data_IF_426315400072
#
_entry.id   IF_426315400072
#
_cell.length_a   1.000
_cell.length_b   1.000
_cell.length_c   1.000
_cell.angle_alpha   90.00
_cell.angle_beta   90.00
_cell.angle_gamma   90.00
#
_symmetry.space_group_name_H-M   'P 1'
#
loop_
_entity.id
_entity.type
_entity.pdbx_description
1 polymer ?
#
# COMPACT_ATOMS: atom_id res chain seq x y z
N UNK A 1 -6.74 -17.47 24.80
CA UNK A 1 -7.66 -16.61 24.33
C UNK A 1 -6.14 -15.92 23.25
N UNK A 2 -6.13 -15.50 22.24
CA UNK A 2 -5.38 -14.86 21.55
C UNK A 2 -5.87 -12.96 21.91
N UNK A 3 -4.51 -11.98 20.84
CA UNK A 3 -4.72 -10.80 21.22
C UNK A 3 -5.41 -10.49 19.65
N UNK A 4 -6.51 -9.35 19.30
CA UNK A 4 -6.89 -9.08 18.36
C UNK A 4 -6.29 -7.57 17.95
N UNK A 5 -5.98 -7.73 16.82
CA UNK A 5 -5.65 -5.88 16.22
C UNK A 5 -5.48 -5.26 15.35
N UNK A 6 -5.02 -4.10 15.15
CA UNK A 6 -4.78 -3.17 13.87
C UNK A 6 -6.04 -3.67 12.81
N UNK A 7 -7.64 -3.08 13.64
CA UNK A 7 -8.63 -3.04 12.96
C UNK A 7 -8.62 -1.77 11.52
N UNK A 8 -8.52 -2.47 10.64
CA UNK A 8 -9.09 -1.39 9.39
C UNK A 8 -10.40 -1.74 8.99
N UNK A 9 -11.13 -0.86 8.54
CA UNK A 9 -12.69 -0.34 7.76
C UNK A 9 -13.15 0.35 6.41
N UNK A 10 -13.80 -0.57 5.93
CA UNK A 10 -13.86 0.20 4.70
C UNK A 10 -15.53 -0.18 4.85
N UNK A 11 -16.15 1.03 3.66
CA UNK A 11 -17.74 0.78 3.12
C UNK A 11 -18.14 -0.63 2.22
N UNK A 12 -18.69 -0.92 2.17
CA UNK A 12 -19.33 -2.06 1.70
C UNK A 12 -19.95 -1.92 -0.01
N UNK A 13 -19.99 -0.42 0.02
CA UNK A 13 -20.80 0.16 -1.10
C UNK A 13 -22.12 -0.12 -1.11
N UNK A 14 -22.94 -1.01 -0.25
CA UNK A 14 -24.53 -1.51 0.17
C UNK A 14 -24.69 -0.18 1.25
N UNK A 15 -23.99 0.17 2.21
CA UNK A 15 -24.54 0.84 3.67
C UNK A 15 -23.92 0.27 4.97
N UNK A 16 -23.13 -1.28 4.50
CA UNK A 16 -22.74 -2.03 5.61
C UNK A 16 -20.94 -1.87 5.09
N UNK A 17 -20.12 -2.53 6.26
CA UNK A 17 -18.81 -2.42 6.11
C UNK A 17 -17.86 -3.48 5.70
N UNK A 18 -16.71 -3.76 5.82
CA UNK A 18 -15.90 -4.50 5.71
C UNK A 18 -14.66 -4.17 6.48
N UNK A 19 -14.44 -5.33 7.54
CA UNK A 19 -13.56 -4.80 8.61
C UNK A 19 -12.40 -6.21 7.96
N UNK A 20 -11.08 -5.45 8.59
CA UNK A 20 -9.96 -6.35 8.12
C UNK A 20 -9.29 -6.62 9.72
N UNK A 21 -8.41 -7.39 10.02
CA UNK A 21 -7.81 -7.12 11.60
C UNK A 21 -6.60 -8.33 11.45
N UNK A 22 -5.48 -7.68 12.82
CA UNK A 22 -4.79 -8.77 12.95
C UNK A 22 -4.71 -9.85 14.02
N UNK A 23 -5.26 -11.66 13.89
CA UNK A 23 -5.93 -12.36 14.79
C UNK A 23 -4.50 -13.00 15.34
N UNK A 24 -4.32 -13.43 16.82
CA UNK A 24 -3.77 -14.14 17.61
C UNK A 24 -3.95 -15.35 18.20
N UNK A 25 -5.26 -15.45 17.50
CA UNK A 25 -6.68 -16.67 18.29
C UNK A 25 -5.92 -17.88 18.59
N UNK A 26 -5.08 -18.47 17.56
CA UNK A 26 -4.27 -19.36 17.26
C UNK A 26 -2.84 -20.20 18.71
N UNK A 27 -2.98 -18.79 19.22
CA UNK A 27 -1.84 -18.77 20.21
C UNK A 27 -0.67 -18.85 19.71
N UNK A 28 0.09 -19.20 18.56
CA UNK A 28 1.30 -19.00 18.32
C UNK A 28 1.81 -18.25 17.26
N UNK A 29 1.21 -17.49 16.32
CA UNK A 29 1.83 -16.67 15.99
C UNK A 29 0.18 -15.47 15.16
N UNK A 30 0.68 -14.88 14.83
CA UNK A 30 -0.70 -13.58 13.83
C UNK A 30 -1.01 -13.93 12.58
N UNK A 31 -2.22 -14.18 12.37
CA UNK A 31 -3.06 -14.07 10.93
C UNK A 31 -3.74 -12.83 10.62
N UNK A 32 -4.26 -13.15 9.25
CA UNK A 32 -5.37 -11.88 8.79
C UNK A 32 -6.46 -12.36 8.88
N UNK A 33 -7.29 -11.69 9.47
CA UNK A 33 -8.67 -12.64 8.86
C UNK A 33 -9.97 -10.86 8.74
N UNK A 34 -11.35 -11.09 7.94
CA UNK A 34 -12.08 -10.19 7.60
C UNK A 34 -13.60 -10.86 8.23
N UNK A 35 -14.05 -9.48 8.24
CA UNK A 35 -15.92 -9.75 8.11
C UNK A 35 -16.47 -8.92 7.62
N UNK A 36 -17.82 -9.08 6.74
CA UNK A 36 -18.61 -7.99 6.25
C UNK A 36 -19.79 -8.16 6.92
N UNK A 37 -20.26 -6.61 7.44
CA UNK A 37 -21.98 -6.48 8.06
C UNK A 37 -22.08 -5.71 6.79
N UNK A 38 -23.55 -6.14 7.31
CA UNK A 38 -24.57 -5.44 6.03
C UNK A 38 -25.26 -3.83 7.33
N UNK A 39 -26.10 -3.04 5.87
CA UNK A 39 -26.64 -1.83 6.51
C UNK A 39 -27.42 -1.98 7.92
N UNK A 40 -27.79 -2.95 8.32
CA UNK A 40 -28.09 -3.23 9.37
C UNK A 40 -27.54 -3.96 10.97
N UNK A 41 -26.13 -4.02 10.30
CA UNK A 41 -25.28 -4.96 11.33
C UNK A 41 -25.19 -6.29 11.46
N UNK A 42 -25.99 -7.18 10.33
CA UNK A 42 -26.03 -8.40 10.13
C UNK A 42 -24.97 -8.62 9.95
N UNK A 43 -24.25 -9.78 10.82
CA UNK A 43 -23.15 -10.48 9.74
C UNK A 43 -23.15 -11.53 8.84
N UNK A 44 -22.36 -11.26 7.38
CA UNK A 44 -22.67 -11.30 6.04
C UNK A 44 -21.61 -13.01 5.80
N UNK A 45 -20.41 -12.59 6.38
CA UNK A 45 -19.69 -14.10 6.08
C UNK A 45 -19.42 -14.81 7.68
N UNK A 46 -18.51 -15.84 7.92
CA UNK A 46 -18.39 -16.97 8.64
C UNK A 46 -18.38 -16.01 10.39
N UNK A 47 -19.16 -16.34 11.31
CA UNK A 47 -19.25 -15.92 12.76
C UNK A 47 -17.92 -16.01 13.32
N UNK A 48 -17.14 -14.71 13.54
CA UNK A 48 -15.48 -14.66 13.99
C UNK A 48 -14.86 -14.52 12.85
N UNK A 49 -15.32 -14.20 11.69
CA UNK A 49 -14.25 -13.67 10.36
C UNK A 49 -14.04 -15.04 9.51
N UNK A 50 -13.40 -14.59 8.37
CA UNK A 50 -13.16 -15.37 7.43
C UNK A 50 -11.53 -15.64 7.44
N UNK A 51 -10.53 -16.63 7.45
CA UNK A 51 -9.27 -16.29 7.29
C UNK A 51 -8.74 -15.24 6.07
N UNK A 52 -7.95 -14.41 5.77
CA UNK A 52 -7.87 -13.99 4.64
C UNK A 52 -6.04 -14.76 4.34
N UNK A 53 -5.22 -14.77 5.05
CA UNK A 53 -4.08 -15.29 5.66
C UNK A 53 -4.12 -16.05 6.61
N UNK A 54 -3.63 -17.89 6.74
CA UNK A 54 -3.41 -18.14 7.70
C UNK A 54 -2.03 -19.14 7.82
N UNK A 55 -1.07 -18.36 6.47
CA UNK A 55 0.66 -18.82 6.23
C UNK A 55 1.23 -19.38 7.94
N UNK A 56 2.48 -19.88 7.91
CA UNK A 56 3.40 -19.60 9.15
C UNK A 56 3.52 -18.67 9.70
N UNK A 57 4.26 -18.38 11.21
CA UNK A 57 4.25 -17.00 11.51
C UNK A 57 3.35 -15.53 11.13
N UNK A 58 4.08 -14.50 11.66
CA UNK A 58 2.88 -13.40 11.91
C UNK A 58 2.98 -12.78 10.29
N UNK A 59 1.36 -12.51 10.36
CA UNK A 59 1.09 -11.52 9.12
C UNK A 59 0.84 -10.48 9.93
N UNK A 60 0.70 -8.96 9.44
CA UNK A 60 0.85 -7.80 10.64
C UNK A 60 0.25 -6.83 9.40
N UNK A 61 -0.58 -5.83 10.06
CA UNK A 61 -0.34 -4.32 9.51
C UNK A 61 -1.24 -4.69 8.46
N UNK A 62 -2.38 -5.12 8.38
CA UNK A 62 -3.18 -5.56 7.23
C UNK A 62 -3.94 -3.55 7.06
N UNK A 63 -4.36 -3.86 5.84
CA UNK A 63 -5.03 -2.34 4.35
C UNK A 63 -5.80 -2.93 3.81
N UNK A 64 -7.01 -2.35 3.77
CA UNK A 64 -7.86 -2.66 2.77
C UNK A 64 -7.90 -1.74 2.00
N UNK A 65 -9.10 -2.12 1.01
CA UNK A 65 -9.55 -1.20 -0.14
C UNK A 65 -10.26 -2.25 -0.56
N UNK A 66 -11.82 -0.85 -1.01
CA UNK A 66 -12.61 -1.56 -1.55
C UNK A 66 -12.52 -2.00 -3.48
N UNK A 67 -13.06 -3.04 -3.81
CA UNK A 67 -13.42 -3.76 -5.37
C UNK A 67 -14.15 -3.32 -6.10
N UNK A 68 -15.18 -2.23 -5.35
CA UNK A 68 -15.91 -1.58 -5.80
C UNK A 68 -17.44 -2.72 -6.03
N UNK A 69 -17.41 -3.86 -5.87
CA UNK A 69 -18.29 -5.12 -6.22
C UNK A 69 -18.81 -5.50 -4.59
N UNK A 70 -18.60 -5.07 -3.66
CA UNK A 70 -18.95 -5.70 -2.40
C UNK A 70 -18.06 -6.49 -1.46
N UNK A 71 -16.67 -6.86 -2.22
CA UNK A 71 -15.56 -7.31 -1.74
C UNK A 71 -14.43 -6.35 -1.57
N UNK A 72 -13.31 -6.83 -1.47
CA UNK A 72 -12.12 -6.27 -1.25
C UNK A 72 -10.47 -6.69 -1.42
N UNK A 73 -9.75 -5.85 -1.62
CA UNK A 73 -8.32 -6.17 -1.51
C UNK A 73 -8.05 -5.70 -0.26
N UNK A 74 -7.12 -6.88 0.42
CA UNK A 74 -6.64 -6.75 1.05
C UNK A 74 -4.85 -6.75 1.31
N UNK A 75 -4.09 -5.85 1.77
CA UNK A 75 -2.71 -6.30 1.93
C UNK A 75 -1.56 -6.22 3.18
N UNK A 76 -0.64 -6.70 3.23
CA UNK A 76 -0.34 -6.85 4.90
C UNK A 76 1.38 -6.81 4.70
N UNK A 77 1.63 -7.17 5.88
CA UNK A 77 3.13 -7.20 6.18
C UNK A 77 3.58 -9.29 6.81
N UNK A 78 4.18 -9.64 6.02
CA UNK A 78 4.12 -11.32 5.79
C UNK A 78 5.95 -11.91 6.66
N UNK A 79 5.89 -12.48 7.46
CA UNK A 79 7.07 -12.65 8.17
C UNK A 79 7.16 -14.61 7.49
N UNK A 80 6.42 -15.22 6.88
CA UNK A 80 6.67 -16.52 6.51
C UNK A 80 7.95 -17.04 6.13
N UNK A 81 8.86 -16.01 5.47
CA UNK A 81 9.92 -16.46 4.47
C UNK A 81 11.07 -16.40 5.30
N UNK A 82 10.65 -15.73 6.94
CA UNK A 82 11.46 -16.01 7.73
C UNK A 82 12.85 -14.58 7.74
N UNK A 83 13.14 -14.54 6.34
CA UNK A 83 14.35 -12.86 6.03
C UNK A 83 13.79 -11.98 6.40
N UNK A 84 12.81 -11.45 7.01
CA UNK A 84 12.33 -10.05 7.05
C UNK A 84 10.76 -10.13 7.03
N UNK A 85 10.01 -8.74 6.46
CA UNK A 85 8.93 -8.74 6.26
C UNK A 85 8.85 -8.48 4.81
N UNK A 86 8.35 -9.28 4.02
CA UNK A 86 7.87 -9.42 2.84
C UNK A 86 5.92 -8.53 2.63
N UNK A 87 5.76 -7.94 1.49
CA UNK A 87 4.36 -7.45 1.21
C UNK A 87 3.64 -8.43 0.40
N UNK A 88 2.23 -8.79 1.07
CA UNK A 88 1.39 -9.65 0.46
C UNK A 88 0.32 -9.34 0.45
N UNK A 89 -1.01 -9.84 -0.90
CA UNK A 89 -1.70 -9.46 -0.66
C UNK A 89 -3.53 -10.28 -0.92
N UNK A 90 -4.06 -10.43 -0.94
CA UNK A 90 -5.48 -11.39 -1.01
C UNK A 90 -6.85 -10.60 -1.70
N UNK A 91 -7.65 -10.86 -2.62
CA UNK A 91 -8.93 -10.36 -2.95
C UNK A 91 -9.65 -11.37 -2.24
N UNK A 92 -11.02 -10.83 -1.72
CA UNK A 92 -12.06 -11.17 -0.82
C UNK A 92 -13.16 -10.97 -2.05
N UNK A 93 -14.31 -11.76 -2.43
CA UNK A 93 -15.56 -11.25 -2.83
C UNK A 93 -16.65 -11.09 -2.17
N UNK A 94 -17.75 -10.60 -2.26
CA UNK A 94 -18.99 -10.15 -1.54
C UNK A 94 -19.26 -11.53 -0.77
N UNK A 95 -19.27 -12.44 -1.01
CA UNK A 95 -19.68 -13.99 -0.02
C UNK A 95 -18.66 -14.06 0.66
N UNK A 96 -18.01 -13.37 0.92
CA UNK A 96 -16.35 -14.10 1.59
C UNK A 96 -15.32 -14.78 1.01
N UNK A 97 -15.60 -15.55 -0.19
CA UNK A 97 -14.58 -16.47 -1.09
C UNK A 97 -13.16 -15.71 -1.37
N UNK A 98 -11.94 -15.65 -0.86
CA UNK A 98 -10.71 -15.56 -1.21
C UNK A 98 -10.60 -16.23 -2.65
N UNK A 99 -10.36 -15.17 -3.70
CA UNK A 99 -10.18 -14.91 -5.29
C UNK A 99 -8.35 -15.42 -5.56
N UNK A 100 -7.19 -14.72 -4.62
CA UNK A 100 -6.44 -15.48 -5.45
C UNK A 100 -5.82 -16.94 -4.59
N UNK A 101 -4.65 -17.14 -4.77
CA UNK A 101 -4.18 -18.61 -4.44
C UNK A 101 -4.08 -18.22 -3.06
N UNK A 102 -4.39 -19.66 -2.36
CA UNK A 102 -4.42 -19.50 -0.95
C UNK A 102 -3.45 -19.09 -0.15
N UNK A 103 -3.71 -18.12 0.99
CA UNK A 103 -2.40 -17.36 1.65
C UNK A 103 -1.78 -16.12 1.07
N UNK A 104 -2.41 -15.96 -0.13
CA UNK A 104 -2.67 -14.46 -0.69
C UNK A 104 -1.20 -14.61 -1.61
N UNK A 105 -0.78 -14.01 -2.74
CA UNK A 105 0.05 -13.79 -3.25
C UNK A 105 1.13 -12.82 -3.03
N UNK A 106 2.30 -12.73 -3.44
CA UNK A 106 3.49 -12.03 -3.31
C UNK A 106 3.66 -10.76 -3.88
N UNK A 107 3.35 -9.77 -3.27
CA UNK A 107 3.72 -8.12 -3.96
C UNK A 107 5.45 -8.06 -4.15
N UNK A 108 5.82 -8.36 -2.91
CA UNK A 108 7.35 -7.98 -3.28
C UNK A 108 8.05 -9.16 -2.16
N UNK A 109 9.20 -9.91 -2.61
CA UNK A 109 9.73 -10.51 -1.25
C UNK A 109 11.40 -10.18 -2.23
N UNK A 110 11.70 -8.69 -2.22
CA UNK A 110 12.83 -8.67 -2.24
C UNK A 110 13.51 -8.54 -0.91
N UNK A 111 14.90 -8.73 -0.90
CA UNK A 111 15.51 -8.93 0.51
C UNK A 111 15.69 -7.64 1.30
N UNK A 112 15.59 -8.04 2.68
CA UNK A 112 15.44 -7.22 3.86
C UNK A 112 14.09 -6.94 4.18
N UNK A 113 13.61 -5.98 4.65
CA UNK A 113 11.99 -5.63 4.73
C UNK A 113 11.64 -4.62 4.09
N UNK A 114 10.39 -5.03 4.23
CA UNK A 114 8.92 -4.15 3.43
C UNK A 114 7.97 -3.92 4.93
N UNK A 115 7.94 -3.21 4.66
CA UNK A 115 7.07 -2.30 5.67
C UNK A 115 6.09 -1.57 4.96
N UNK A 116 5.22 -1.03 6.33
CA UNK A 116 4.25 -0.04 6.16
C UNK A 116 3.29 -0.14 4.78
N UNK A 117 2.70 -1.26 4.06
CA UNK A 117 1.88 -1.47 2.99
C UNK A 117 1.20 -0.52 3.36
N UNK A 118 0.22 0.29 2.13
CA UNK A 118 -0.67 0.87 1.93
C UNK A 118 -1.32 0.61 0.35
N UNK A 119 -2.85 0.34 0.28
CA UNK A 119 -3.03 0.53 -0.64
C UNK A 119 -4.41 0.99 -1.19
N UNK A 120 -4.49 1.56 -2.47
CA UNK A 120 -5.83 1.76 -3.01
C UNK A 120 -6.26 1.05 -4.27
N UNK A 121 -7.27 0.83 -4.38
CA UNK A 121 -8.22 0.21 -5.54
C UNK A 121 -8.89 1.83 -6.38
N UNK A 122 -8.73 1.31 -7.82
CA UNK A 122 -9.83 2.00 -8.91
C UNK A 122 -11.21 1.68 -8.80
N UNK A 123 -11.99 0.64 -7.95
CA UNK A 123 -12.94 0.01 -7.83
C UNK A 123 -13.71 -0.54 -9.09
N UNK A 124 -12.80 -1.22 -9.77
CA UNK A 124 -13.12 -1.67 -11.57
C UNK A 124 -11.99 -2.88 -10.81
N UNK A 125 -11.68 -3.40 -9.67
CA UNK A 125 -10.94 -4.42 -9.26
C UNK A 125 -9.30 -4.38 -9.85
N UNK A 126 -8.86 -3.18 -10.08
CA UNK A 126 -6.99 -2.70 -10.08
C UNK A 126 -6.87 -2.32 -8.54
N UNK A 127 -5.43 -2.93 -8.27
CA UNK A 127 -4.97 -1.90 -7.04
C UNK A 127 -3.71 -1.73 -7.42
N UNK A 128 -3.01 -0.08 -6.35
CA UNK A 128 -1.94 0.37 -6.53
C UNK A 128 -1.62 0.44 -5.13
N UNK A 129 -0.45 -0.61 -4.56
CA UNK A 129 0.01 -0.65 -3.43
C UNK A 129 1.58 -0.24 -3.09
N UNK A 130 1.44 0.38 -1.85
CA UNK A 130 2.76 1.11 -1.84
C UNK A 130 3.35 0.83 -0.59
N UNK A 131 5.00 0.52 -0.32
CA UNK A 131 5.59 0.32 1.04
C UNK A 131 6.55 0.72 1.23
N UNK A 132 7.52 0.90 2.21
CA UNK A 132 8.83 1.31 3.24
C UNK A 132 9.46 0.31 2.73
N UNK A 133 10.77 0.19 2.01
CA UNK A 133 11.77 -0.50 1.53
C UNK A 133 13.08 -0.41 1.80
N UNK A 134 13.94 -1.54 2.39
CA UNK A 134 14.92 -1.83 3.23
C UNK A 134 16.43 -2.19 2.50
N UNK A 135 15.89 -2.96 1.17
CA UNK A 135 16.30 -3.72 0.13
C UNK A 135 17.72 -2.81 -0.46
N UNK A 136 18.15 -1.47 -0.35
CA UNK A 136 19.18 -1.04 -0.62
C UNK A 136 20.53 -1.16 0.29
N UNK A 137 19.86 -1.23 1.84
CA UNK A 137 20.51 -1.18 3.24
C UNK A 137 21.20 0.32 3.56
N UNK A 138 20.58 1.33 2.79
CA UNK A 138 20.93 2.85 2.63
C UNK A 138 19.88 3.63 3.31
N UNK A 139 18.77 3.01 3.88
CA UNK A 139 17.33 3.61 3.99
C UNK A 139 16.52 2.84 3.70
N UNK A 140 15.25 3.40 4.22
CA UNK A 140 14.25 3.40 3.69
C UNK A 140 13.77 3.94 2.53
N UNK A 141 13.53 3.78 1.31
CA UNK A 141 12.72 3.77 0.01
C UNK A 141 11.39 3.68 -0.18
N UNK A 142 10.64 4.31 -0.78
CA UNK A 142 8.92 4.19 -1.32
C UNK A 142 9.60 3.54 -2.52
N UNK A 143 8.27 2.13 -2.70
CA UNK A 143 8.32 1.50 -3.44
C UNK A 143 6.27 1.04 -3.92
N UNK A 144 6.53 0.83 -5.25
CA UNK A 144 5.02 0.84 -5.36
C UNK A 144 4.96 -0.94 -6.81
N UNK A 145 3.55 -1.47 -6.46
CA UNK A 145 2.97 -1.86 -7.30
C UNK A 145 2.13 -1.94 -7.72
N UNK A 146 1.74 -2.34 -8.96
CA UNK A 146 0.59 -2.75 -9.73
C UNK A 146 -0.10 -3.85 -10.05
N UNK A 147 -1.64 -4.13 -9.95
CA UNK A 147 -2.65 -5.29 -9.57
C UNK A 147 -3.59 -5.22 -10.42
N UNK A 148 -3.81 -6.46 -11.04
CA UNK A 148 -4.96 -6.59 -11.99
C UNK A 148 -5.82 -7.24 -10.69
N UNK A 149 -7.51 -7.20 -11.29
CA UNK A 149 -8.63 -8.19 -10.23
C UNK A 149 -7.77 -10.09 -10.52
N UNK A 150 -7.35 -10.07 -11.40
CA UNK A 150 -7.09 -11.73 -11.14
C UNK A 150 -5.19 -11.83 -10.27
N UNK A 151 -4.95 -10.95 -9.68
CA UNK A 151 -3.51 -10.90 -8.93
C UNK A 151 -3.27 -10.77 -9.67
N UNK A 152 -2.98 -10.20 -10.99
CA UNK A 152 -1.42 -10.25 -11.98
C UNK A 152 -0.24 -8.92 -11.54
N UNK A 153 0.39 -9.06 -11.63
CA UNK A 153 1.63 -8.03 -11.63
C UNK A 153 1.46 -7.29 -12.51
N UNK A 154 1.81 -6.18 -12.35
CA UNK A 154 1.74 -5.47 -13.39
C UNK A 154 2.87 -4.49 -13.95
N UNK A 155 3.58 -4.28 -13.04
CA UNK A 155 4.45 -3.41 -13.11
C UNK A 155 5.76 -4.67 -12.69
N UNK A 156 7.18 -3.86 -12.69
CA UNK A 156 8.72 -4.85 -12.44
C UNK A 156 8.46 -6.04 -11.56
N UNK A 157 8.71 -6.85 -11.58
CA UNK A 157 9.08 -7.84 -10.44
C UNK A 157 9.58 -6.80 -9.13
N UNK A 158 8.69 -7.22 -7.58
CA UNK A 158 9.10 -6.67 -6.66
C UNK A 158 9.53 -5.43 -6.81
N UNK A 159 8.38 -4.64 -7.56
CA UNK A 159 8.06 -3.43 -7.62
C UNK A 159 9.02 -1.94 -8.42
N UNK A 160 8.37 -1.25 -8.55
CA UNK A 160 9.06 0.07 -9.07
C UNK A 160 9.61 1.12 -8.11
N UNK A 161 10.64 1.59 -7.76
CA UNK A 161 10.73 2.54 -7.00
C UNK A 161 10.10 4.31 -6.69
N UNK A 162 9.39 4.07 -6.22
CA UNK A 162 8.81 5.99 -5.85
C UNK A 162 9.39 6.84 -5.64
N UNK A 163 10.36 6.53 -4.83
CA UNK A 163 11.42 7.93 -4.18
C UNK A 163 12.35 6.63 -3.28
N UNK A 164 13.85 6.82 -3.84
CA UNK A 164 14.77 6.12 -3.22
C UNK A 164 16.09 7.50 -3.18
N UNK A 165 15.81 8.45 -2.31
CA UNK A 165 16.42 9.46 -2.31
C UNK A 165 17.60 9.18 -0.75
N UNK A 166 18.34 9.31 -0.64
CA UNK A 166 19.55 9.59 0.39
C UNK A 166 18.62 9.53 1.69
N UNK A 167 19.13 8.79 2.48
CA UNK A 167 18.31 8.67 3.70
C UNK A 167 17.06 8.00 3.79
N UNK A 168 16.76 8.12 4.61
CA UNK A 168 14.66 7.44 4.95
C UNK A 168 13.52 8.15 4.21
N UNK A 169 12.70 7.38 3.51
CA UNK A 169 11.74 7.84 2.94
C UNK A 169 10.66 6.89 4.03
N UNK A 170 9.59 7.54 5.11
CA UNK A 170 8.67 6.53 5.43
C UNK A 170 7.41 7.18 5.57
N UNK A 171 6.34 6.36 6.29
CA UNK A 171 4.85 6.67 6.19
C UNK A 171 4.37 6.57 4.91
N UNK A 172 4.15 5.57 3.80
CA UNK A 172 3.58 6.01 2.62
C UNK A 172 1.96 6.36 2.97
N UNK A 173 1.36 7.41 1.91
CA UNK A 173 -0.25 7.46 2.63
C UNK A 173 -0.40 7.53 0.98
N UNK A 174 -1.30 6.54 0.27
CA UNK A 174 -1.41 6.45 -1.41
C UNK A 174 -3.02 6.86 -1.35
N UNK A 175 -3.89 7.58 -2.45
CA UNK A 175 -4.68 7.90 -2.64
C UNK A 175 -4.89 7.86 -4.37
N UNK A 176 -6.16 7.79 -4.67
CA UNK A 176 -6.17 7.67 -6.31
C UNK A 176 -6.18 9.21 -6.84
N UNK A 177 -5.80 9.33 -7.87
CA UNK A 177 -5.66 10.30 -8.81
C UNK A 177 -6.90 10.76 -9.67
N UNK A 178 -8.03 9.58 -9.35
CA UNK A 178 -9.27 9.73 -10.30
C UNK A 178 -9.41 9.31 -11.67
N UNK A 179 -8.01 8.81 -12.59
CA UNK A 179 -8.17 8.26 -13.35
C UNK A 179 -7.04 7.26 -13.68
N UNK A 180 -7.05 6.42 -12.73
CA UNK A 180 -6.86 4.96 -12.38
C UNK A 180 -5.12 5.07 -12.47
N UNK A 181 -4.71 5.94 -11.96
CA UNK A 181 -3.18 6.07 -11.32
C UNK A 181 -3.37 7.04 -9.88
N UNK A 182 -2.46 6.77 -9.16
CA UNK A 182 -2.00 7.24 -7.71
C UNK A 182 -1.59 8.50 -7.70
N UNK A 183 -1.47 9.12 -6.49
CA UNK A 183 -1.03 10.73 -5.94
C UNK A 183 -0.37 9.30 -4.35
N UNK A 184 1.52 9.49 -4.28
CA UNK A 184 1.91 8.91 -2.98
C UNK A 184 2.32 10.23 -2.11
N UNK A 185 2.15 10.11 -0.55
CA UNK A 185 3.24 10.75 0.15
C UNK A 185 3.87 10.18 0.75
N UNK A 186 4.62 10.91 1.27
CA UNK A 186 5.83 10.36 2.44
C UNK A 186 6.66 11.88 3.23
N UNK A 187 7.00 10.84 4.42
CA UNK A 187 8.06 11.83 5.42
C UNK A 187 9.36 11.40 4.68
N UNK A 188 9.93 12.47 4.95
CA UNK A 188 11.72 12.54 3.49
C UNK A 188 12.35 12.78 5.13
N UNK A 189 13.62 12.13 5.69
CA UNK A 189 14.31 12.09 6.57
C UNK A 189 15.98 12.36 6.53
N UNK A 190 15.80 12.88 4.58
CA UNK A 190 17.11 13.45 4.88
C UNK A 190 17.93 14.72 5.24
N UNK A 191 18.92 13.94 5.75
CA UNK A 191 19.95 14.68 7.08
C UNK A 191 19.93 16.57 6.56
N UNK A 192 19.66 17.27 5.34
CA UNK A 192 19.44 18.52 5.08
C UNK A 192 17.64 18.89 4.76
N UNK A 193 17.20 18.39 4.98
CA UNK A 193 15.55 18.78 4.70
C UNK A 193 14.57 17.18 5.08
N UNK A 194 13.77 17.91 6.13
CA UNK A 194 12.85 16.89 6.50
C UNK A 194 11.61 17.63 6.28
N UNK A 195 10.69 17.05 5.67
CA UNK A 195 9.23 17.08 5.35
C UNK A 195 8.54 16.25 4.45
N UNK A 196 7.03 16.43 4.74
CA UNK A 196 6.21 15.79 3.42
C UNK A 196 6.00 16.06 2.24
N UNK A 197 6.40 15.45 1.37
CA UNK A 197 6.81 15.77 -0.36
C UNK A 197 5.16 14.34 -0.92
N UNK A 198 5.35 14.76 -2.28
CA UNK A 198 4.26 13.94 -2.69
C UNK A 198 4.25 13.52 -4.38
N UNK A 199 4.78 12.20 -4.51
CA UNK A 199 5.03 11.61 -5.78
C UNK A 199 4.11 12.88 -6.82
N UNK A 200 3.40 14.13 -7.18
CA UNK A 200 3.31 14.99 -7.90
C UNK A 200 4.21 16.34 -7.85
N UNK A 201 4.83 16.75 -6.69
CA UNK A 201 5.59 17.90 -6.51
C UNK A 201 6.94 18.04 -6.86
N UNK A 202 7.44 16.93 -7.36
CA UNK A 202 8.87 16.90 -7.60
C UNK A 202 8.90 15.66 -8.70
N UNK A 203 8.15 14.90 -9.33
CA UNK A 203 8.27 14.45 -10.35
C UNK A 203 7.98 14.49 -11.48
N UNK A 204 8.16 14.06 -12.90
CA UNK A 204 7.13 14.34 -13.95
C UNK A 204 6.23 13.01 -13.62
N UNK A 205 4.99 12.94 -13.99
CA UNK A 205 4.06 12.19 -13.93
C UNK A 205 4.11 10.37 -14.80
N UNK A 206 4.07 10.05 -14.09
CA UNK A 206 4.60 8.29 -14.69
C UNK A 206 3.03 8.63 -15.39
N UNK A 207 3.28 9.06 -16.76
CA UNK A 207 2.25 8.57 -17.85
C UNK A 207 2.90 7.03 -18.17
N UNK A 208 1.80 6.32 -18.77
CA UNK A 208 2.19 4.66 -19.37
C UNK A 208 2.91 4.32 -20.05
N UNK A 209 4.25 4.80 -20.04
CA UNK A 209 5.18 4.38 -21.31
C UNK A 209 6.31 4.24 -20.40
N UNK A 210 6.79 3.37 -19.17
CA UNK A 210 7.75 2.95 -18.86
C UNK A 210 8.71 4.01 -18.47
N UNK A 211 10.01 3.66 -16.99
CA UNK A 211 10.79 4.47 -17.25
C UNK A 211 11.97 4.65 -17.76
N UNK A 212 11.93 6.25 -18.39
CA UNK A 212 12.91 6.63 -18.74
C UNK A 212 13.43 7.68 -17.68
N UNK A 213 15.16 7.37 -16.93
CA UNK A 213 15.75 7.80 -16.04
C UNK A 213 16.71 8.64 -17.51
N UNK A 214 16.43 10.12 -16.64
CA UNK A 214 17.34 10.92 -16.73
C UNK A 214 18.30 11.19 -15.19
N UNK A 215 19.65 11.12 -15.12
CA UNK A 215 20.19 11.42 -14.23
C UNK A 215 20.35 12.80 -13.76
N UNK A 216 20.34 13.34 -12.69
CA UNK A 216 20.50 14.80 -11.79
C UNK A 216 21.44 15.43 -11.94
N UNK A 217 21.77 16.16 -13.05
CA UNK A 217 22.77 17.31 -13.49
C UNK A 217 22.95 18.14 -12.64
N UNK A 218 23.48 18.56 -11.48
CA UNK A 218 23.62 19.31 -10.36
C UNK A 218 23.47 20.73 -11.02
N UNK A 219 23.02 21.70 -10.28
CA UNK A 219 23.63 23.09 -10.87
C UNK A 219 23.72 23.77 -8.87
N UNK A 220 24.39 24.67 -9.16
CA UNK A 220 24.92 24.82 -7.49
C UNK A 220 23.67 26.07 -7.05
N UNK A 221 23.79 25.92 -5.98
CA UNK A 221 22.98 26.68 -4.75
C UNK A 221 23.06 28.55 -5.14
N UNK A 222 21.99 29.13 -5.69
CA UNK A 222 21.54 30.14 -5.25
C UNK A 222 21.01 30.66 -4.44
N UNK A 223 21.42 30.71 -2.53
CA UNK A 223 20.53 31.79 -2.11
C UNK A 223 19.87 33.28 -2.75
N UNK A 224 18.25 33.06 -2.76
CA UNK A 224 18.10 34.22 -2.31
C UNK A 224 16.32 33.97 -1.94
N UNK A 225 16.02 34.30 -0.58
CA UNK A 225 15.22 34.59 -0.07
C UNK A 225 13.93 34.63 -1.05
N UNK A 226 12.40 34.26 -0.71
CA UNK A 226 11.29 34.74 -0.70
C UNK A 226 11.26 36.57 -0.59
N UNK A 227 10.98 36.98 -1.89
CA UNK A 227 10.39 38.79 -1.70
C UNK A 227 10.38 38.80 -3.11
N UNK A 228 9.55 38.78 -4.03
CA UNK A 228 8.92 39.35 -4.98
C UNK A 228 7.65 38.86 -5.76
N UNK A 229 6.43 39.41 -5.05
CA UNK A 229 5.36 39.27 -6.19
C UNK A 229 5.26 40.84 -6.53
N UNK A 230 5.08 40.81 -8.00
CA UNK A 230 4.38 42.17 -8.05
C UNK A 230 4.64 42.13 -9.59
N UNK A 231 3.63 41.37 -10.09
CA UNK A 231 2.94 41.98 -11.99
C UNK A 231 3.63 41.01 -12.39
N UNK A 232 2.52 40.56 -13.79
CA UNK A 232 2.18 41.57 -15.19
C UNK A 232 0.94 40.62 -15.35
N UNK A 233 0.05 41.47 -16.16
CA UNK A 233 -1.89 41.59 -16.10
C UNK A 233 -1.69 40.52 -17.59
N UNK A 234 -2.98 40.21 -17.85
CA UNK A 234 -4.06 39.41 -18.82
C UNK A 234 -3.48 40.86 -20.45
N UNK A 235 -3.04 40.62 -21.70
CA UNK A 235 -3.63 40.41 -22.72
C UNK A 235 -3.62 38.96 -23.13
#
# INVERSE_FOLDING_TARGET
MGQQQLPRIIGDGAGGAIMVWTDGRNGTDYNIFAQRIDANGSVQWTLDGIPICAAPFNQEYPVIASDGAGGAMITWQDRRNGAGADIYAQHVDASGLVQWTADGIAICTAASDQWSPEIIGDGAGTAIITWEDNRSGAGLDIYAQRLNSSGAILWMANGVPICSAIDSQRYPVVVGDGTGGAIVTWEDWQSDRRGYFSSSEWMLPVTLNGPKMVSPSVFPRTTSSIRDLRRWRWW
#
